data_IF_524486402274
#
_entry.id   IF_524486402274
#
_cell.length_a   1.000
_cell.length_b   1.000
_cell.length_c   1.000
_cell.angle_alpha   90.00
_cell.angle_beta   90.00
_cell.angle_gamma   90.00
#
_symmetry.space_group_name_H-M   'P 1'
#
loop_
_entity.id
_entity.type
_entity.pdbx_description
1 polymer ?
#
# COMPACT_ATOMS: atom_id res chain seq x y z
N UNK A 1 71.55 33.97 -3.27
CA UNK A 1 71.98 33.20 -4.88
C UNK A 1 71.01 32.14 -5.52
N UNK A 2 70.82 32.78 -7.20
CA UNK A 2 70.46 31.20 -7.66
C UNK A 2 69.18 30.63 -7.36
N UNK A 3 68.13 30.72 -8.28
CA UNK A 3 67.40 30.28 -9.61
C UNK A 3 67.25 29.06 -9.66
N UNK A 4 65.74 29.70 -10.64
CA UNK A 4 65.39 29.23 -11.56
C UNK A 4 64.75 27.49 -11.20
N UNK A 5 63.53 26.95 -11.86
CA UNK A 5 63.34 27.23 -13.35
C UNK A 5 61.93 26.45 -13.21
N UNK A 6 60.90 26.72 -13.67
CA UNK A 6 59.84 26.62 -14.39
C UNK A 6 59.48 24.78 -14.64
N UNK A 7 58.69 24.00 -15.03
CA UNK A 7 58.41 23.59 -16.54
C UNK A 7 56.47 23.14 -16.12
N UNK A 8 56.00 23.99 -16.98
CA UNK A 8 54.71 23.59 -17.71
C UNK A 8 54.68 22.31 -18.41
N UNK A 9 54.01 21.65 -18.00
CA UNK A 9 53.78 20.39 -19.31
C UNK A 9 52.36 20.43 -19.63
N UNK A 10 51.40 20.94 -20.23
CA UNK A 10 49.92 20.61 -20.89
C UNK A 10 50.44 19.08 -21.37
N UNK A 11 48.80 18.79 -21.58
CA UNK A 11 48.09 17.57 -22.50
C UNK A 11 48.19 16.45 -22.57
N UNK A 12 47.06 15.71 -22.16
CA UNK A 12 46.28 15.12 -23.35
C UNK A 12 45.17 14.63 -22.85
N UNK A 13 43.60 15.27 -23.51
CA UNK A 13 42.99 14.25 -23.87
C UNK A 13 42.93 13.43 -24.62
N UNK A 14 42.82 12.15 -23.61
CA UNK A 14 42.31 11.00 -24.65
C UNK A 14 40.66 10.52 -24.50
N UNK A 15 39.77 11.28 -25.06
CA UNK A 15 38.36 10.71 -25.46
C UNK A 15 38.30 9.30 -26.20
N UNK A 16 38.20 8.41 -25.59
CA UNK A 16 37.77 6.68 -25.31
C UNK A 16 36.22 6.47 -25.40
N UNK A 17 35.66 7.00 -26.75
CA UNK A 17 34.51 6.56 -27.02
C UNK A 17 34.86 4.90 -26.81
N UNK A 18 33.88 4.02 -26.09
CA UNK A 18 33.71 2.74 -25.91
C UNK A 18 32.39 2.84 -26.24
N UNK A 19 31.48 3.04 -27.41
CA UNK A 19 30.12 2.19 -27.49
C UNK A 19 30.10 0.90 -27.16
N UNK A 20 28.88 0.07 -26.73
CA UNK A 20 28.32 -1.16 -27.24
C UNK A 20 28.29 -2.01 -25.68
N UNK A 21 27.44 -2.27 -24.72
CA UNK A 21 26.96 -2.79 -24.01
C UNK A 21 26.02 -2.62 -22.96
N UNK A 22 24.82 -2.12 -24.05
CA UNK A 22 23.42 -1.77 -22.67
C UNK A 22 22.93 -3.17 -22.58
N UNK A 23 23.90 -3.59 -21.16
CA UNK A 23 22.72 -4.26 -19.92
C UNK A 23 22.47 -3.00 -19.21
N UNK A 24 21.56 -2.46 -19.13
CA UNK A 24 20.92 -1.70 -18.03
C UNK A 24 20.41 -2.87 -16.87
N UNK A 25 21.51 -3.26 -15.94
CA UNK A 25 20.50 -3.71 -14.51
C UNK A 25 19.79 -2.79 -13.92
N UNK A 26 18.82 -2.10 -14.13
CA UNK A 26 17.81 -0.96 -13.75
C UNK A 26 17.72 -2.10 -12.21
N UNK A 27 18.32 -1.92 -11.43
CA UNK A 27 18.23 -2.15 -9.75
C UNK A 27 17.68 -0.74 -9.79
N UNK A 28 16.04 -1.32 -9.82
CA UNK A 28 14.98 0.17 -9.56
C UNK A 28 15.54 0.77 -8.17
N UNK A 29 15.03 2.32 -8.22
CA UNK A 29 14.85 3.25 -7.04
C UNK A 29 14.25 2.58 -6.60
N UNK A 30 14.64 2.29 -4.96
CA UNK A 30 13.18 1.61 -4.20
C UNK A 30 12.10 2.35 -4.24
N UNK A 31 10.80 2.29 -4.51
CA UNK A 31 9.49 3.05 -4.78
C UNK A 31 9.34 3.75 -3.67
N UNK A 32 8.97 4.97 -4.09
CA UNK A 32 8.77 6.41 -3.28
C UNK A 32 7.90 6.10 -2.36
N UNK A 33 7.75 6.64 -0.93
CA UNK A 33 7.09 6.13 0.15
C UNK A 33 5.70 6.65 -0.30
N UNK A 34 4.68 6.13 0.10
CA UNK A 34 3.31 6.85 -0.19
C UNK A 34 3.77 8.06 0.50
N UNK A 35 2.81 8.85 0.13
CA UNK A 35 2.19 10.79 0.59
C UNK A 35 1.09 10.49 1.95
N UNK A 36 0.54 9.69 1.90
CA UNK A 36 -0.97 9.61 2.46
C UNK A 36 -1.28 8.01 2.44
N UNK A 37 -2.88 7.87 3.10
CA UNK A 37 -3.16 6.01 2.93
C UNK A 37 -3.75 6.44 2.11
N UNK A 38 -4.71 7.28 1.22
CA UNK A 38 -5.38 7.55 -0.13
C UNK A 38 -4.29 7.49 -0.73
N UNK A 39 -2.67 7.66 -0.97
CA UNK A 39 -2.01 8.05 -2.29
C UNK A 39 -1.46 6.62 -1.99
N UNK A 40 -1.30 5.75 -1.29
CA UNK A 40 -0.48 4.00 -1.29
C UNK A 40 -2.14 3.14 -1.86
N UNK A 41 -3.41 3.91 -1.01
CA UNK A 41 -4.36 2.79 -1.85
C UNK A 41 -4.74 3.36 -3.67
N UNK A 42 -4.85 4.53 -4.01
CA UNK A 42 -4.59 4.25 -5.20
C UNK A 42 -3.43 4.21 -6.10
N UNK A 43 -2.37 4.64 -5.79
CA UNK A 43 -1.31 3.40 -6.22
C UNK A 43 -1.53 2.24 -6.68
N UNK A 44 -2.00 1.25 -5.51
CA UNK A 44 -2.55 0.03 -5.99
C UNK A 44 -3.15 0.12 -6.63
N UNK A 45 -4.71 0.66 -7.06
CA UNK A 45 -6.10 0.45 -7.27
C UNK A 45 -5.40 0.82 -9.19
N UNK A 46 -4.70 2.04 -9.63
CA UNK A 46 -4.29 2.10 -10.50
C UNK A 46 -3.45 1.32 -11.29
N UNK A 47 -2.96 0.56 -10.28
CA UNK A 47 -1.97 -0.97 -11.13
C UNK A 47 -3.26 -2.17 -11.67
N UNK A 48 -4.39 -1.93 -11.40
CA UNK A 48 -5.16 -3.10 -11.78
C UNK A 48 -5.61 -3.25 -13.57
N UNK A 49 -5.82 -4.20 -14.30
CA UNK A 49 -6.00 -4.21 -15.41
C UNK A 49 -7.86 -3.98 -15.36
N UNK A 50 -8.01 -3.78 -16.83
CA UNK A 50 -9.61 -3.80 -16.63
C UNK A 50 -10.35 -5.03 -16.02
N UNK A 51 -9.78 -5.86 -16.80
CA UNK A 51 -10.24 -7.26 -16.09
C UNK A 51 -10.11 -7.72 -14.36
N UNK A 52 -9.38 -6.80 -14.19
CA UNK A 52 -9.39 -6.79 -12.46
C UNK A 52 -9.98 -6.10 -11.50
N UNK A 53 -10.32 -5.41 -12.37
CA UNK A 53 -11.67 -4.36 -11.66
C UNK A 53 -12.61 -4.67 -11.41
N UNK A 54 -13.74 -4.39 -10.19
CA UNK A 54 -14.76 -4.54 -10.07
C UNK A 54 -15.14 -3.37 -9.06
N UNK A 55 -17.02 -3.18 -9.33
CA UNK A 55 -17.48 -2.36 -8.74
C UNK A 55 -17.30 -1.79 -7.66
N UNK A 56 -16.33 -0.97 -6.93
CA UNK A 56 -16.04 -0.16 -5.77
C UNK A 56 -16.83 0.96 -5.32
N UNK A 57 -16.54 1.14 -3.40
CA UNK A 57 -17.04 2.26 -3.42
C UNK A 57 -15.52 2.67 -2.24
N UNK A 58 -15.23 3.80 -2.50
CA UNK A 58 -13.93 4.14 -1.28
C UNK A 58 -14.67 5.09 -0.33
N UNK A 59 -13.62 5.34 0.54
CA UNK A 59 -14.17 6.40 1.44
C UNK A 59 -15.39 5.68 2.61
N UNK A 60 -16.00 6.88 3.10
CA UNK A 60 -16.68 6.33 4.44
C UNK A 60 -18.50 7.00 3.96
N UNK A 61 -18.79 6.38 3.17
CA UNK A 61 -19.93 6.61 2.47
C UNK A 61 -20.63 7.84 2.41
N UNK A 62 -19.60 8.65 3.09
CA UNK A 62 -20.44 10.05 3.32
C UNK A 62 -20.40 11.15 1.87
N UNK A 63 -21.07 12.33 1.96
CA UNK A 63 -21.09 12.82 0.13
C UNK A 63 -19.71 13.36 0.20
N UNK A 64 -18.88 13.44 1.47
CA UNK A 64 -17.75 14.20 0.71
C UNK A 64 -16.45 13.41 0.74
N UNK A 65 -16.14 12.06 1.47
CA UNK A 65 -15.35 11.22 1.22
C UNK A 65 -15.75 9.85 0.21
N UNK A 66 -16.70 9.77 -0.51
CA UNK A 66 -17.49 9.02 -1.32
C UNK A 66 -16.79 8.90 -2.92
N UNK A 67 -16.16 8.14 -2.85
CA UNK A 67 -15.50 7.52 -4.14
C UNK A 67 -16.46 6.65 -4.74
N UNK A 68 -16.60 6.61 -5.85
CA UNK A 68 -17.35 5.39 -7.47
C UNK A 68 -16.54 4.80 -8.16
N UNK A 69 -16.16 3.57 -7.83
CA UNK A 69 -14.83 2.97 -8.73
C UNK A 69 -13.80 3.43 -8.59
N UNK A 70 -12.97 4.06 -6.90
CA UNK A 70 -11.47 4.79 -6.83
C UNK A 70 -11.75 4.80 -5.54
N UNK A 71 -10.66 4.65 -4.43
CA UNK A 71 -10.17 4.71 -3.28
C UNK A 71 -10.82 6.01 -2.57
N UNK A 72 -11.27 5.71 -1.29
CA UNK A 72 -11.77 7.31 -0.61
C UNK A 72 -11.07 7.20 0.66
N UNK A 73 -10.67 8.41 1.18
CA UNK A 73 -10.64 8.82 2.55
C UNK A 73 -11.80 8.18 3.59
N UNK A 74 -11.06 7.57 4.48
CA UNK A 74 -12.37 7.18 5.71
C UNK A 74 -12.30 7.92 6.76
N UNK A 75 -13.30 8.57 7.05
CA UNK A 75 -13.34 9.79 8.41
C UNK A 75 -12.84 8.49 9.72
N UNK A 76 -12.12 9.06 10.89
CA UNK A 76 -12.00 8.73 11.52
C UNK A 76 -12.07 9.17 12.80
N UNK A 77 -13.43 9.74 12.70
CA UNK A 77 -13.70 10.47 13.65
C UNK A 77 -14.91 9.02 14.83
N UNK A 78 -15.52 8.55 13.92
CA UNK A 78 -16.32 7.81 14.53
C UNK A 78 -15.29 6.08 14.99
N UNK A 79 -14.14 5.87 15.74
CA UNK A 79 -14.40 5.20 15.84
C UNK A 79 -15.12 3.32 15.94
N UNK A 80 -16.07 3.22 16.18
CA UNK A 80 -16.99 2.18 15.92
C UNK A 80 -17.70 1.94 14.46
N UNK A 81 -17.85 3.29 13.91
CA UNK A 81 -17.98 2.52 12.47
C UNK A 81 -16.70 2.08 11.91
N UNK A 82 -15.67 3.00 12.13
CA UNK A 82 -14.43 1.99 11.17
C UNK A 82 -14.30 1.13 11.67
N UNK A 83 -13.95 0.23 12.95
CA UNK A 83 -14.10 -0.34 13.50
C UNK A 83 -15.10 -1.94 12.58
N UNK A 84 -16.12 -1.15 12.78
CA UNK A 84 -17.54 -2.06 12.19
C UNK A 84 -17.16 -2.66 10.64
N UNK A 85 -16.36 -1.26 9.67
CA UNK A 85 -16.70 -1.12 8.12
C UNK A 85 -15.36 -2.24 8.15
N UNK A 86 -14.09 -1.95 8.53
CA UNK A 86 -12.52 -1.60 8.00
C UNK A 86 -11.72 -2.84 8.98
N UNK A 87 -12.58 -3.10 9.76
CA UNK A 87 -11.90 -3.74 10.91
C UNK A 87 -10.40 -3.32 11.92
N UNK A 88 -10.48 -1.71 11.69
CA UNK A 88 -9.33 -1.11 12.63
C UNK A 88 -10.06 -1.30 13.87
N UNK A 89 -9.17 -1.73 14.97
CA UNK A 89 -9.33 -1.83 16.39
C UNK A 89 -9.62 0.08 17.19
N UNK A 90 -10.85 0.43 17.77
CA UNK A 90 -10.80 1.80 18.25
C UNK A 90 -9.87 1.78 19.15
N UNK A 91 -8.70 1.32 19.84
CA UNK A 91 -7.84 2.17 20.15
C UNK A 91 -6.34 2.22 19.48
N UNK A 92 -6.37 1.98 18.18
CA UNK A 92 -5.23 1.67 17.13
C UNK A 92 -5.10 3.37 17.14
N UNK A 93 -3.70 3.59 17.21
CA UNK A 93 -2.93 5.15 16.76
C UNK A 93 -2.98 4.93 15.20
N UNK A 94 -3.93 5.72 14.96
CA UNK A 94 -3.74 6.17 13.36
C UNK A 94 -4.22 7.86 13.28
N UNK A 95 -4.14 7.94 12.28
CA UNK A 95 -4.60 9.60 12.36
C UNK A 95 -4.69 9.53 10.45
N UNK A 96 -4.45 8.89 9.49
CA UNK A 96 -5.37 7.97 8.52
C UNK A 96 -5.99 7.21 7.70
N UNK A 97 -7.08 6.70 7.26
CA UNK A 97 -7.57 6.01 7.01
C UNK A 97 -7.92 6.14 5.72
N UNK A 98 -7.82 5.14 4.43
CA UNK A 98 -8.35 5.19 2.95
C UNK A 98 -8.90 3.61 2.81
N UNK A 99 -10.03 3.41 2.03
CA UNK A 99 -10.88 2.36 1.85
C UNK A 99 -10.81 2.06 0.81
N UNK A 100 -11.02 1.01 -0.02
CA UNK A 100 -11.73 0.34 -1.46
C UNK A 100 -12.56 -0.84 -0.85
N UNK A 101 -13.64 -0.82 -1.48
CA UNK A 101 -14.67 -1.47 -0.90
C UNK A 101 -15.38 -2.09 -1.91
N UNK A 102 -15.84 -3.38 -2.10
CA UNK A 102 -16.62 -4.06 -2.99
C UNK A 102 -18.28 -3.54 -3.01
N UNK A 103 -18.95 -2.60 -3.91
CA UNK A 103 -19.84 -2.18 -4.05
C UNK A 103 -21.33 -2.61 -3.32
N UNK A 104 -20.97 -4.06 -3.91
CA UNK A 104 -22.46 -5.19 -3.82
C UNK A 104 -22.08 -5.64 -1.99
N UNK A 105 -21.23 -6.10 -1.70
CA UNK A 105 -20.75 -6.37 -0.46
C UNK A 105 -19.80 -6.58 0.13
N UNK A 106 -19.06 -6.05 0.91
CA UNK A 106 -18.41 -5.43 1.79
C UNK A 106 -17.56 -6.94 1.71
N UNK A 107 -17.96 -7.88 2.72
CA UNK A 107 -17.71 -9.07 2.91
C UNK A 107 -16.96 -9.92 1.36
N UNK A 108 -17.41 -9.37 0.32
CA UNK A 108 -16.90 -9.68 -0.53
C UNK A 108 -14.92 -9.49 -1.05
N UNK A 109 -15.18 -8.11 -0.57
CA UNK A 109 -13.83 -7.26 -0.62
C UNK A 109 -13.57 -6.49 0.15
N UNK A 110 -13.22 -6.05 1.22
CA UNK A 110 -12.90 -4.78 2.02
C UNK A 110 -11.05 -4.70 2.01
N UNK A 111 -10.31 -3.59 1.17
CA UNK A 111 -9.09 -3.24 1.71
C UNK A 111 -8.93 -1.84 2.27
N UNK A 112 -8.22 -1.57 3.51
CA UNK A 112 -8.00 -0.23 3.85
C UNK A 112 -6.43 -0.25 4.41
N UNK A 113 -5.98 1.00 4.12
CA UNK A 113 -4.45 1.51 4.46
C UNK A 113 -4.61 2.60 5.84
N UNK A 114 -4.01 2.45 6.58
CA UNK A 114 -3.60 3.24 7.63
C UNK A 114 -2.38 4.02 8.01
N UNK A 115 -2.43 5.52 7.82
CA UNK A 115 -1.27 5.52 8.18
C UNK A 115 -0.73 5.50 9.99
N UNK A 116 0.23 4.79 11.02
CA UNK A 116 0.12 4.62 12.31
C UNK A 116 0.83 6.00 12.58
N UNK A 117 0.43 6.47 13.70
CA UNK A 117 1.17 7.32 14.72
C UNK A 117 2.04 6.59 16.00
N UNK A 118 2.15 5.30 15.62
CA UNK A 118 3.23 4.76 16.55
C UNK A 118 4.11 3.58 15.89
N UNK A 119 3.40 2.08 16.10
CA UNK A 119 3.85 1.06 15.64
C UNK A 119 3.10 0.35 14.61
N UNK A 120 3.60 0.21 13.50
CA UNK A 120 2.78 -0.13 12.39
C UNK A 120 3.23 -1.83 12.42
N UNK A 121 3.76 -2.65 12.71
CA UNK A 121 3.86 -4.10 13.25
C UNK A 121 2.95 -4.49 14.12
N UNK A 122 2.70 -3.56 15.25
CA UNK A 122 2.03 -3.85 16.37
C UNK A 122 0.47 -3.73 15.80
N UNK A 123 0.49 -2.99 14.84
CA UNK A 123 -1.13 -2.10 14.30
C UNK A 123 -1.48 -3.30 13.28
N UNK A 124 -0.56 -4.29 12.57
CA UNK A 124 -0.33 -4.98 11.91
C UNK A 124 -1.08 -6.56 12.75
N UNK A 125 -0.74 -6.70 13.53
CA UNK A 125 -1.23 -8.13 14.55
C UNK A 125 -2.18 -7.38 14.87
N UNK A 126 -2.70 -6.25 15.25
CA UNK A 126 -3.92 -5.97 16.03
C UNK A 126 -4.99 -6.19 14.98
N UNK A 127 -5.04 -5.57 13.96
CA UNK A 127 -5.89 -5.56 12.73
C UNK A 127 -6.03 -7.39 12.29
N UNK A 128 -4.94 -7.87 12.47
CA UNK A 128 -5.03 -8.88 11.50
C UNK A 128 -6.24 -10.12 12.74
N UNK A 129 -5.90 -9.86 14.22
CA UNK A 129 -6.47 -10.47 14.98
C UNK A 129 -8.11 -10.08 15.10
N UNK A 130 -8.37 -8.66 15.03
CA UNK A 130 -9.45 -7.76 15.20
C UNK A 130 -10.41 -8.57 13.77
N UNK A 131 -9.97 -8.65 12.75
CA UNK A 131 -10.89 -8.95 11.53
C UNK A 131 -10.89 -10.44 11.47
N UNK A 132 -9.98 -11.28 12.62
CA UNK A 132 -10.43 -12.69 12.72
C UNK A 132 -11.79 -12.83 13.65
N UNK A 133 -11.43 -12.38 14.58
CA UNK A 133 -12.85 -12.61 15.55
C UNK A 133 -14.40 -11.62 15.32
N UNK A 134 -14.36 -10.74 13.88
CA UNK A 134 -15.55 -10.12 13.54
C UNK A 134 -16.19 -11.58 13.73
N UNK A 135 -18.08 -11.26 13.87
CA UNK A 135 -18.71 -11.67 13.60
C UNK A 135 -19.14 -11.28 12.27
N UNK A 136 -19.40 -11.95 10.99
CA UNK A 136 -20.05 -12.01 9.59
C UNK A 136 -21.45 -12.00 9.81
N UNK A 137 -22.22 -11.33 9.10
CA UNK A 137 -23.20 -11.67 8.15
C UNK A 137 -23.33 -11.33 7.08
N UNK A 138 -24.53 -11.81 6.17
CA UNK A 138 -24.57 -11.76 4.75
C UNK A 138 -23.35 -12.49 4.20
N UNK A 139 -22.79 -12.93 4.51
CA UNK A 139 -21.60 -13.73 3.71
C UNK A 139 -20.54 -14.15 4.87
N UNK A 140 -19.59 -15.01 4.28
CA UNK A 140 -18.12 -14.95 4.73
C UNK A 140 -17.28 -14.81 4.13
N UNK A 141 -16.18 -13.52 4.09
CA UNK A 141 -14.86 -13.31 3.67
C UNK A 141 -13.78 -14.86 3.68
N UNK A 142 -13.25 -15.29 2.65
CA UNK A 142 -12.67 -16.40 2.75
C UNK A 142 -11.01 -16.12 3.24
N UNK A 143 -10.88 -15.01 2.92
CA UNK A 143 -9.23 -14.85 3.55
C UNK A 143 -8.78 -13.17 4.48
N UNK A 144 -8.08 -13.13 5.08
CA UNK A 144 -7.36 -11.78 5.37
C UNK A 144 -5.95 -11.72 5.25
N UNK A 145 -5.16 -10.60 4.38
CA UNK A 145 -4.03 -10.28 4.58
C UNK A 145 -4.02 -9.21 4.70
N UNK A 146 -2.72 -8.88 5.40
CA UNK A 146 -2.17 -7.61 6.34
C UNK A 146 -0.66 -7.38 6.12
N UNK A 147 -0.30 -6.69 5.46
CA UNK A 147 1.27 -6.14 4.92
C UNK A 147 1.44 -4.93 5.80
N UNK A 148 2.91 -4.33 6.02
CA UNK A 148 3.41 -3.30 6.56
C UNK A 148 3.87 -2.36 5.38
N UNK A 149 3.80 -1.02 5.05
CA UNK A 149 4.68 0.07 4.32
C UNK A 149 5.11 1.14 4.76
N UNK A 150 6.25 0.42 5.18
CA UNK A 150 6.51 1.75 5.75
C UNK A 150 5.97 2.27 7.23
N UNK A 151 5.48 3.20 7.36
CA UNK A 151 4.55 3.59 8.22
C UNK A 151 3.08 3.53 8.51
N UNK A 152 2.60 2.56 7.17
CA UNK A 152 1.39 1.90 7.13
C UNK A 152 1.32 1.05 7.07
N UNK A 153 0.11 0.63 8.12
CA UNK A 153 -0.52 -0.81 7.98
C UNK A 153 -1.48 -0.88 6.72
N UNK A 154 -1.78 -1.94 6.06
CA UNK A 154 -2.13 -2.30 4.92
C UNK A 154 -3.26 -3.47 5.02
N UNK A 155 -4.38 -4.17 5.05
CA UNK A 155 -5.47 -4.87 5.59
C UNK A 155 -6.24 -5.34 4.09
N UNK A 156 -6.67 -6.53 4.01
CA UNK A 156 -7.67 -6.57 2.81
C UNK A 156 -8.01 -7.95 3.30
N UNK A 157 -9.51 -8.55 3.21
CA UNK A 157 -10.25 -8.96 3.57
C UNK A 157 -11.67 -9.38 2.59
N UNK A 158 -12.05 -10.73 1.94
CA UNK A 158 -12.76 -10.87 1.37
C UNK A 158 -12.62 -12.45 0.78
N UNK A 159 -13.10 -12.51 -0.37
CA UNK A 159 -13.03 -13.61 -1.71
C UNK A 159 -11.33 -13.46 -1.94
N UNK A 160 -10.98 -15.04 -1.63
CA UNK A 160 -9.34 -14.82 -1.75
C UNK A 160 -8.30 -14.56 -2.97
N UNK A 161 -9.19 -14.66 -4.41
CA UNK A 161 -8.76 -14.54 -5.61
C UNK A 161 -8.74 -12.57 -5.43
N UNK A 162 -9.72 -12.19 -4.91
CA UNK A 162 -9.70 -10.73 -4.72
C UNK A 162 -8.46 -10.02 -3.73
N UNK A 163 -8.16 -10.42 -2.38
CA UNK A 163 -7.38 -10.79 -1.28
C UNK A 163 -6.27 -10.70 -1.95
N UNK A 164 -5.55 -12.26 -2.92
CA UNK A 164 -4.24 -12.06 -3.40
C UNK A 164 -4.01 -11.60 -4.67
N UNK A 165 -5.07 -10.94 -5.03
CA UNK A 165 -4.89 -9.95 -6.27
C UNK A 165 -4.08 -8.62 -5.83
N UNK A 166 -4.89 -8.03 -4.73
CA UNK A 166 -4.40 -7.14 -4.28
C UNK A 166 -3.44 -6.76 -3.72
N UNK A 167 -3.10 -7.89 -2.58
CA UNK A 167 -1.18 -7.81 -2.20
C UNK A 167 -0.67 -8.24 -3.15
N UNK A 168 -0.72 -8.78 -4.34
CA UNK A 168 0.23 -8.69 -5.61
C UNK A 168 0.65 -7.48 -5.81
N UNK A 169 -0.57 -6.33 -6.32
CA UNK A 169 -0.40 -5.57 -6.76
C UNK A 169 0.41 -4.60 -5.87
N UNK A 170 -0.11 -4.67 -4.70
CA UNK A 170 1.05 -4.32 -3.40
C UNK A 170 2.62 -4.46 -3.08
N UNK A 171 2.41 -5.81 -3.68
CA UNK A 171 3.95 -6.23 -3.65
C UNK A 171 4.93 -5.87 -4.90
N UNK A 172 3.75 -5.59 -6.20
CA UNK A 172 4.43 -5.14 -7.40
C UNK A 172 4.92 -3.54 -7.21
N UNK A 173 4.25 -2.90 -6.07
CA UNK A 173 4.82 -1.44 -6.16
C UNK A 173 5.54 -1.15 -5.17
N UNK A 174 5.57 -1.75 -4.02
CA UNK A 174 6.31 -1.50 -2.54
C UNK A 174 7.71 -2.57 -2.33
N UNK A 175 7.03 -3.43 -3.21
CA UNK A 175 8.31 -4.82 -2.70
C UNK A 175 8.19 -5.66 -1.21
N UNK A 176 6.62 -5.15 -0.79
CA UNK A 176 6.66 -5.72 0.34
C UNK A 176 5.47 -7.18 0.25
N UNK A 177 5.81 -8.28 0.70
CA UNK A 177 4.81 -9.18 1.19
C UNK A 177 4.25 -8.78 2.45
N UNK A 178 2.92 -9.80 2.69
CA UNK A 178 2.03 -10.02 3.61
C UNK A 178 2.59 -10.30 4.52
N UNK A 179 2.31 -9.98 5.93
CA UNK A 179 2.87 -10.14 7.60
C UNK A 179 2.40 -11.37 7.66
N UNK A 180 0.63 -10.99 7.66
CA UNK A 180 -0.04 -12.51 7.61
C UNK A 180 -0.95 -12.46 6.50
N UNK A 181 -1.22 -13.89 6.29
CA UNK A 181 -1.99 -13.97 5.25
C UNK A 181 -2.50 -15.14 5.34
N UNK A 182 -3.96 -15.49 5.88
CA UNK A 182 -4.85 -16.22 6.73
C UNK A 182 -5.93 -16.75 5.78
N UNK A 183 -6.58 -17.71 5.66
CA UNK A 183 -8.25 -18.12 5.91
C UNK A 183 -9.06 -17.07 7.06
N UNK A 184 -10.28 -17.36 7.09
CA UNK A 184 -10.79 -16.65 8.11
C UNK A 184 -11.53 -17.82 8.79
N UNK A 185 -11.75 -18.35 9.86
CA UNK A 185 -12.46 -19.38 10.27
C UNK A 185 -13.72 -18.89 10.97
#
# INVERSE_FOLDING_TARGET
MKKILSLVLAAALTLSLAACGNTTDSKGEPPAAPASALDLREKVWNTYTDDEKFPTSGGDYSEANSKEDAPGVYDLTDRAAVDSALGLPETAKVDQAASLIHMMNQNTFTAAAYHCTDDADALATALRYNIQQRQWMCGFPDKVAVAVVGVYAVAGFGAEDLVDTFMSHLNGIFGVQPVYDEAIQ
#
